data_IF_142577831550
#
_entry.id   IF_142577831550
#
_cell.length_a   1.000
_cell.length_b   1.000
_cell.length_c   1.000
_cell.angle_alpha   90.00
_cell.angle_beta   90.00
_cell.angle_gamma   90.00
#
_symmetry.space_group_name_H-M   'P 1'
#
loop_
_entity.id
_entity.type
_entity.pdbx_description
1 polymer ?
#
# COMPACT_ATOMS: atom_id res chain seq x y z
N UNK A 1 -25.77 -15.98 -10.12
CA UNK A 1 -26.11 -16.09 -11.00
C UNK A 1 -25.69 -17.69 -11.12
N UNK A 2 -24.73 -18.16 -11.06
CA UNK A 2 -24.44 -19.64 -11.15
C UNK A 2 -25.38 -20.57 -9.85
N UNK A 3 -24.68 -19.58 -8.73
CA UNK A 3 -25.76 -20.34 -7.25
C UNK A 3 -26.67 -20.65 -7.08
N UNK A 4 -27.66 -19.12 -7.86
CA UNK A 4 -29.39 -19.15 -7.15
C UNK A 4 -29.75 -20.51 -8.58
N UNK A 5 -29.33 -20.76 -9.52
CA UNK A 5 -29.62 -21.41 -10.53
C UNK A 5 -29.17 -22.99 -9.91
N UNK A 6 -28.34 -23.50 -9.62
CA UNK A 6 -27.90 -24.75 -8.40
C UNK A 6 -28.88 -24.93 -7.60
N UNK A 7 -29.10 -24.14 -7.02
CA UNK A 7 -30.04 -24.42 -5.67
C UNK A 7 -31.65 -24.20 -6.39
N UNK A 8 -32.03 -23.67 -7.24
CA UNK A 8 -33.68 -23.52 -7.64
C UNK A 8 -33.56 -25.49 -9.12
N UNK A 9 -32.40 -25.64 -9.11
CA UNK A 9 -32.15 -27.11 -10.11
C UNK A 9 -32.31 -28.17 -8.51
N UNK A 10 -31.17 -28.05 -7.41
CA UNK A 10 -31.58 -28.99 -6.33
C UNK A 10 -32.78 -29.31 -6.08
N UNK A 11 -33.79 -27.82 -5.80
CA UNK A 11 -34.57 -27.89 -5.13
C UNK A 11 -36.08 -29.02 -5.77
N UNK A 12 -35.73 -28.43 -7.41
CA UNK A 12 -36.58 -28.96 -8.18
C UNK A 12 -36.71 -30.15 -8.28
N UNK A 13 -35.30 -30.65 -8.36
CA UNK A 13 -34.93 -32.43 -8.50
C UNK A 13 -35.22 -33.36 -7.15
N UNK A 14 -35.04 -32.56 -5.60
CA UNK A 14 -36.22 -33.08 -4.31
C UNK A 14 -37.62 -32.95 -4.87
N UNK A 15 -37.94 -32.64 -4.91
CA UNK A 15 -39.62 -32.33 -5.14
C UNK A 15 -40.01 -33.24 -6.71
N UNK A 16 -39.33 -33.06 -7.29
CA UNK A 16 -39.47 -34.61 -8.83
C UNK A 16 -39.42 -35.99 -7.43
N UNK A 17 -38.13 -36.28 -7.27
CA UNK A 17 -37.87 -37.30 -6.96
C UNK A 17 -39.13 -37.69 -5.65
N UNK A 18 -39.35 -36.80 -4.87
CA UNK A 18 -40.43 -37.58 -3.65
C UNK A 18 -41.31 -37.75 -4.35
N UNK A 19 -42.21 -36.24 -5.29
CA UNK A 19 -43.31 -37.03 -6.16
C UNK A 19 -43.69 -38.45 -6.52
N UNK A 20 -42.08 -38.54 -7.71
CA UNK A 20 -41.95 -40.18 -8.26
C UNK A 20 -41.96 -41.38 -7.04
N UNK A 21 -41.59 -40.98 -6.01
CA UNK A 21 -41.68 -42.01 -4.80
C UNK A 21 -42.96 -42.27 -4.59
N UNK A 22 -43.81 -40.97 -4.20
CA UNK A 22 -45.50 -41.09 -3.92
C UNK A 22 -46.15 -41.78 -5.06
N UNK A 23 -45.80 -41.45 -5.77
CA UNK A 23 -46.64 -42.44 -7.56
C UNK A 23 -46.54 -43.73 -7.55
N UNK A 24 -44.87 -44.12 -7.16
CA UNK A 24 -44.26 -45.56 -7.17
C UNK A 24 -44.92 -46.40 -6.05
N UNK A 25 -44.81 -45.78 -4.52
CA UNK A 25 -45.63 -46.08 -3.56
C UNK A 25 -47.02 -46.20 -3.60
N UNK A 26 -47.98 -45.71 -4.04
CA UNK A 26 -49.45 -45.56 -4.28
C UNK A 26 -49.87 -46.76 -5.25
N UNK A 27 -48.84 -46.83 -6.44
CA UNK A 27 -48.92 -48.28 -7.67
C UNK A 27 -48.53 -49.18 -6.70
N UNK A 28 -47.70 -49.42 -5.58
CA UNK A 28 -47.36 -50.86 -5.43
C UNK A 28 -48.34 -51.32 -4.59
N UNK A 29 -48.64 -49.82 -3.53
CA UNK A 29 -49.93 -50.57 -2.63
C UNK A 29 -51.17 -50.80 -3.13
N UNK A 30 -51.34 -49.87 -4.39
CA UNK A 30 -52.50 -50.58 -5.36
C UNK A 30 -52.87 -51.98 -5.87
N UNK A 31 -51.20 -52.61 -5.83
CA UNK A 31 -51.33 -53.33 -6.87
C UNK A 31 -51.41 -54.64 -5.83
N UNK A 32 -50.77 -54.49 -4.59
CA UNK A 32 -50.89 -55.71 -3.71
C UNK A 32 -52.26 -55.64 -3.54
N UNK A 33 -53.06 -54.70 -3.37
CA UNK A 33 -54.70 -55.00 -3.16
C UNK A 33 -55.50 -55.51 -4.58
N UNK A 34 -54.57 -55.47 -5.71
CA UNK A 34 -55.68 -55.60 -6.86
C UNK A 34 -55.43 -56.88 -7.49
N UNK A 35 -56.28 -57.90 -7.35
CA UNK A 35 -56.54 -59.44 -8.17
C UNK A 35 -57.40 -58.79 -8.91
N UNK A 36 -57.62 -57.60 -9.48
CA UNK A 36 -58.68 -56.61 -10.23
C UNK A 36 -58.28 -55.66 -11.30
N UNK A 37 -57.64 -56.39 -12.42
CA UNK A 37 -58.29 -56.11 -13.76
C UNK A 37 -58.82 -56.88 -13.91
N UNK A 38 -60.68 -56.81 -13.28
CA UNK A 38 -61.44 -57.78 -14.41
C UNK A 38 -62.03 -56.76 -15.46
N UNK A 39 -61.56 -57.11 -16.41
CA UNK A 39 -61.58 -56.36 -18.24
C UNK A 39 -61.23 -57.55 -18.61
N UNK A 40 -61.92 -58.66 -19.30
CA UNK A 40 -61.54 -59.88 -19.71
C UNK A 40 -61.50 -61.08 -18.54
N UNK A 41 -62.17 -62.43 -19.02
CA UNK A 41 -61.92 -63.63 -18.75
C UNK A 41 -60.31 -64.19 -18.80
N UNK A 42 -59.31 -64.42 -17.65
CA UNK A 42 -58.30 -64.81 -18.02
C UNK A 42 -58.14 -66.33 -18.97
N UNK A 43 -57.32 -66.39 -19.63
CA UNK A 43 -57.25 -67.60 -20.45
C UNK A 43 -56.95 -68.90 -19.30
N UNK A 44 -56.93 -69.74 -19.63
CA UNK A 44 -56.82 -71.23 -18.65
C UNK A 44 -55.06 -71.20 -18.15
N UNK A 45 -54.47 -70.84 -18.80
CA UNK A 45 -53.07 -70.85 -18.57
C UNK A 45 -52.37 -70.40 -17.46
N UNK A 46 -52.73 -69.24 -17.06
CA UNK A 46 -52.76 -68.59 -15.48
C UNK A 46 -53.09 -69.18 -14.29
N UNK A 47 -53.03 -69.68 -13.69
CA UNK A 47 -53.37 -70.60 -12.49
C UNK A 47 -52.92 -69.79 -11.46
N UNK A 48 -52.29 -68.92 -11.13
CA UNK A 48 -52.39 -67.76 -10.29
C UNK A 48 -52.36 -66.42 -10.52
N UNK A 49 -53.34 -65.22 -9.99
CA UNK A 49 -53.59 -64.06 -10.28
C UNK A 49 -51.70 -63.41 -9.82
N UNK A 50 -51.56 -62.64 -11.44
CA UNK A 50 -50.12 -61.80 -11.18
C UNK A 50 -49.88 -61.16 -9.79
N UNK A 51 -48.96 -61.39 -9.11
CA UNK A 51 -49.12 -60.90 -7.72
C UNK A 51 -48.10 -59.60 -7.54
N UNK A 52 -47.86 -59.29 -9.22
CA UNK A 52 -46.68 -58.10 -9.15
C UNK A 52 -45.26 -58.97 -8.75
N UNK A 53 -44.02 -58.04 -9.56
CA UNK A 53 -43.03 -58.60 -9.02
C UNK A 53 -42.95 -57.43 -7.56
N UNK A 54 -44.02 -57.24 -6.26
CA UNK A 54 -43.61 -56.84 -5.24
C UNK A 54 -42.20 -56.69 -4.47
N UNK A 55 -41.72 -58.34 -4.82
CA UNK A 55 -39.81 -58.70 -3.98
C UNK A 55 -38.92 -57.14 -4.86
N UNK A 56 -39.33 -57.61 -5.85
CA UNK A 56 -38.29 -56.30 -6.62
C UNK A 56 -38.39 -54.89 -6.43
N UNK A 57 -39.52 -54.36 -6.26
CA UNK A 57 -40.30 -53.11 -5.75
C UNK A 57 -39.42 -52.58 -4.66
N UNK A 58 -38.89 -53.07 -3.95
CA UNK A 58 -38.13 -52.44 -2.81
C UNK A 58 -36.85 -51.69 -3.19
N UNK A 59 -36.10 -51.96 -4.05
CA UNK A 59 -34.86 -51.88 -4.31
C UNK A 59 -34.59 -50.53 -5.24
N UNK A 60 -35.78 -50.52 -5.78
CA UNK A 60 -36.15 -48.86 -7.13
C UNK A 60 -36.83 -47.84 -6.09
N UNK A 61 -37.47 -48.34 -5.23
CA UNK A 61 -37.76 -47.66 -4.04
C UNK A 61 -36.52 -46.85 -3.12
N UNK A 62 -35.87 -47.93 -2.62
CA UNK A 62 -34.54 -48.09 -1.67
C UNK A 62 -33.76 -47.22 -2.37
N UNK A 63 -33.45 -47.31 -4.03
CA UNK A 63 -32.34 -46.44 -4.82
C UNK A 63 -32.96 -44.92 -5.04
N UNK A 64 -34.02 -44.45 -5.09
CA UNK A 64 -35.13 -43.17 -5.34
C UNK A 64 -34.75 -42.97 -3.95
N UNK A 65 -35.04 -43.34 -2.41
CA UNK A 65 -35.23 -42.69 -1.17
C UNK A 65 -33.45 -42.42 -1.15
N UNK A 66 -32.44 -43.25 -1.25
CA UNK A 66 -30.84 -43.12 -1.18
C UNK A 66 -30.89 -41.55 -2.03
N UNK A 67 -30.97 -41.57 -3.38
CA UNK A 67 -31.14 -40.31 -4.61
C UNK A 67 -31.86 -38.68 -3.77
N UNK A 68 -33.11 -39.38 -2.81
CA UNK A 68 -33.39 -38.03 -2.45
C UNK A 68 -32.65 -37.57 -1.41
N UNK A 69 -32.10 -38.73 -0.64
CA UNK A 69 -31.04 -38.08 0.68
C UNK A 69 -29.89 -37.55 0.35
N UNK A 70 -29.25 -37.95 -0.85
CA UNK A 70 -28.01 -37.41 -1.72
C UNK A 70 -28.09 -36.29 -1.61
N UNK A 71 -29.29 -35.98 -2.66
CA UNK A 71 -29.52 -34.49 -3.43
C UNK A 71 -29.91 -33.78 -1.74
N UNK A 72 -30.45 -33.82 -0.54
CA UNK A 72 -31.08 -33.08 0.39
C UNK A 72 -29.73 -32.94 0.65
N UNK A 73 -28.80 -33.91 0.91
CA UNK A 73 -27.46 -33.34 1.83
C UNK A 73 -26.44 -33.02 0.92
N UNK A 74 -26.36 -33.18 -0.28
CA UNK A 74 -25.88 -32.25 -1.47
C UNK A 74 -26.02 -31.03 -1.55
N UNK A 75 -27.26 -30.62 -1.25
CA UNK A 75 -27.90 -29.38 -0.89
C UNK A 75 -27.09 -28.49 -0.02
N UNK A 76 -27.34 -29.00 1.29
CA UNK A 76 -27.12 -28.60 2.20
C UNK A 76 -25.19 -28.42 2.12
N UNK A 77 -24.42 -28.92 1.97
CA UNK A 77 -22.89 -29.01 1.88
C UNK A 77 -22.85 -28.14 0.81
N UNK A 78 -23.78 -27.75 -0.03
CA UNK A 78 -23.11 -26.75 -1.70
C UNK A 78 -23.93 -25.35 -0.84
N UNK A 79 -24.83 -25.35 -0.40
CA UNK A 79 -24.96 -24.01 0.45
C UNK A 79 -23.98 -23.91 1.64
N UNK A 80 -23.31 -24.06 2.19
CA UNK A 80 -22.79 -24.16 3.18
C UNK A 80 -21.57 -23.71 2.77
N UNK A 81 -20.84 -24.19 1.84
CA UNK A 81 -20.05 -24.09 0.63
C UNK A 81 -19.91 -23.08 0.53
N UNK A 82 -21.08 -22.44 -0.53
CA UNK A 82 -21.20 -21.15 -1.24
C UNK A 82 -21.42 -20.10 -0.36
N UNK A 83 -21.73 -20.53 0.73
CA UNK A 83 -21.89 -18.69 1.98
C UNK A 83 -20.78 -18.71 2.61
N UNK A 84 -19.73 -19.53 2.77
CA UNK A 84 -18.61 -19.29 2.83
C UNK A 84 -17.68 -19.01 2.24
N UNK A 85 -17.80 -19.29 0.81
CA UNK A 85 -16.42 -19.00 0.00
C UNK A 85 -16.90 -17.33 -0.22
N UNK A 86 -18.35 -17.23 -0.55
CA UNK A 86 -18.91 -15.47 -0.63
C UNK A 86 -18.35 -14.66 0.56
N UNK A 87 -18.85 -15.90 2.11
CA UNK A 87 -18.26 -14.52 2.81
C UNK A 87 -16.66 -14.33 3.07
N UNK A 88 -15.47 -15.46 2.80
CA UNK A 88 -14.17 -15.23 2.36
C UNK A 88 -13.95 -14.21 1.48
N UNK A 89 -14.53 -14.55 0.10
CA UNK A 89 -14.23 -13.27 -0.74
C UNK A 89 -14.95 -11.95 -0.71
N UNK A 90 -15.98 -11.85 0.13
CA UNK A 90 -15.96 -10.13 0.25
C UNK A 90 -15.44 -10.17 1.29
N UNK A 91 -15.05 -10.27 2.58
CA UNK A 91 -13.62 -9.78 3.37
C UNK A 91 -12.23 -9.49 2.83
N UNK A 92 -12.11 -10.66 1.91
CA UNK A 92 -10.84 -10.64 1.22
C UNK A 92 -10.90 -9.36 0.47
N UNK A 93 -12.02 -8.97 -0.43
CA UNK A 93 -12.34 -8.22 -1.40
C UNK A 93 -12.03 -6.32 -0.40
N UNK A 94 -12.65 -6.39 0.75
CA UNK A 94 -12.75 -5.21 1.83
C UNK A 94 -11.42 -4.99 2.13
N UNK A 95 -10.81 -5.85 2.81
CA UNK A 95 -9.50 -6.03 3.31
C UNK A 95 -8.30 -5.56 1.93
N UNK A 96 -8.48 -5.96 0.93
CA UNK A 96 -7.62 -6.13 -0.04
C UNK A 96 -7.82 -4.60 -0.45
N UNK A 97 -8.94 -3.76 -0.47
CA UNK A 97 -9.73 -2.75 -0.95
C UNK A 97 -8.80 -1.63 -0.19
N UNK A 98 -8.88 -1.64 0.78
CA UNK A 98 -8.19 -0.95 2.48
C UNK A 98 -6.73 -0.80 2.00
N UNK A 99 -5.94 -1.98 1.85
CA UNK A 99 -4.78 -1.93 2.18
C UNK A 99 -4.07 -1.04 0.77
N UNK A 100 -5.05 -1.62 -0.53
CA UNK A 100 -4.71 -1.15 -1.70
C UNK A 100 -5.13 0.46 -1.82
N UNK A 101 -5.99 1.00 -0.83
CA UNK A 101 -5.89 2.68 -0.66
C UNK A 101 -4.63 3.40 0.52
N UNK A 102 -4.21 2.17 1.26
CA UNK A 102 -3.71 2.79 2.21
C UNK A 102 -2.04 2.73 1.88
N UNK A 103 -1.92 1.85 0.76
CA UNK A 103 -0.44 1.74 0.48
C UNK A 103 -0.37 2.93 -1.09
N UNK A 104 -1.11 2.92 -1.48
CA UNK A 104 -1.06 4.13 -2.58
C UNK A 104 -1.00 5.84 -2.16
N UNK A 105 -1.73 5.57 -0.50
CA UNK A 105 -0.94 6.89 0.07
C UNK A 105 -0.12 7.28 0.78
N UNK A 106 0.43 5.94 0.87
CA UNK A 106 2.26 5.50 1.75
C UNK A 106 2.62 6.36 0.16
N UNK A 107 2.59 5.48 -1.07
CA UNK A 107 3.52 5.74 -2.40
C UNK A 107 3.10 7.51 -2.08
N UNK A 108 2.58 7.88 -2.12
CA UNK A 108 1.99 9.65 -2.65
C UNK A 108 2.93 9.97 -1.41
N UNK A 109 2.70 9.74 -0.33
CA UNK A 109 3.57 10.38 0.84
C UNK A 109 4.53 10.53 0.90
N UNK A 110 5.51 8.93 0.52
CA UNK A 110 6.65 8.67 0.39
C UNK A 110 7.36 9.25 -1.13
N UNK A 111 6.87 9.50 -2.14
CA UNK A 111 7.28 9.90 -3.40
C UNK A 111 7.47 11.81 -2.98
N UNK A 112 6.08 12.61 -2.68
CA UNK A 112 6.91 13.72 -2.69
C UNK A 112 7.55 13.99 -1.01
N UNK A 113 7.81 13.24 -0.32
CA UNK A 113 9.00 13.63 1.09
C UNK A 113 10.60 13.12 -0.01
N UNK A 114 10.60 12.11 -0.54
CA UNK A 114 12.02 11.91 -1.61
C UNK A 114 12.21 12.90 -2.47
N UNK A 115 10.83 13.56 -3.11
CA UNK A 115 11.37 15.02 -3.79
C UNK A 115 11.85 16.11 -3.44
N UNK A 116 11.02 16.42 -1.95
CA UNK A 116 11.38 17.49 -1.09
C UNK A 116 12.86 17.18 -0.69
N UNK A 117 12.93 16.15 -0.43
CA UNK A 117 14.75 15.78 0.69
C UNK A 117 15.27 15.79 -0.50
N UNK A 118 15.06 15.71 -2.07
CA UNK A 118 16.22 15.60 -2.98
C UNK A 118 16.57 17.03 -3.32
N UNK A 119 14.87 17.93 -3.06
CA UNK A 119 15.50 18.92 -3.40
C UNK A 119 16.16 20.20 -2.51
N UNK A 120 16.15 19.83 -1.20
CA UNK A 120 16.73 20.49 0.44
C UNK A 120 18.72 20.23 -0.44
N UNK A 121 18.72 18.95 -0.38
CA UNK A 121 19.99 18.17 -0.79
C UNK A 121 20.85 19.07 -1.94
N UNK A 122 20.21 19.30 -3.09
CA UNK A 122 20.31 20.13 -4.00
C UNK A 122 20.56 21.41 -3.52
N UNK A 123 19.72 22.09 -2.65
CA UNK A 123 20.03 23.61 -2.12
C UNK A 123 21.46 23.59 -1.06
N UNK A 124 21.10 22.52 -0.18
CA UNK A 124 22.22 22.51 0.25
C UNK A 124 23.86 22.55 -0.21
N UNK A 125 24.06 21.65 -1.02
CA UNK A 125 24.99 21.28 -2.30
C UNK A 125 25.85 22.33 -2.48
N UNK A 126 24.13 23.30 -3.18
CA UNK A 126 24.78 24.72 -4.00
C UNK A 126 25.10 25.75 -2.71
N UNK A 127 24.81 25.64 -1.79
CA UNK A 127 25.13 26.66 -0.99
C UNK A 127 26.42 26.22 -0.11
N UNK A 128 26.69 24.97 -0.08
CA UNK A 128 28.28 24.28 0.27
C UNK A 128 29.05 24.62 -0.51
N UNK A 129 29.33 24.67 -2.16
CA UNK A 129 29.89 25.32 -3.03
C UNK A 129 30.34 26.61 -3.11
N UNK A 130 28.99 27.49 -3.30
CA UNK A 130 29.19 28.63 -3.07
C UNK A 130 29.69 29.21 -1.70
N UNK A 131 29.72 29.07 -0.51
CA UNK A 131 30.47 29.59 0.57
C UNK A 131 31.49 28.80 1.10
N UNK A 132 32.21 27.55 -0.22
CA UNK A 132 33.47 27.37 0.07
C UNK A 132 34.25 28.16 -0.84
N UNK A 133 33.70 28.70 -2.37
CA UNK A 133 34.37 29.59 -2.70
C UNK A 133 34.19 30.91 -2.18
N UNK A 134 33.58 31.63 -1.40
CA UNK A 134 33.32 32.85 -0.73
C UNK A 134 34.94 32.68 0.51
N UNK A 135 34.61 31.75 0.93
CA UNK A 135 36.06 31.13 2.14
C UNK A 135 37.34 30.91 1.67
N UNK A 136 37.31 30.68 0.43
CA UNK A 136 38.41 30.68 -0.44
C UNK A 136 38.48 31.87 -0.87
N UNK A 137 38.09 33.04 -1.02
CA UNK A 137 38.24 34.07 -1.37
C UNK A 137 38.73 35.26 -0.28
N UNK A 138 37.95 34.94 0.69
CA UNK A 138 38.28 35.92 1.93
C UNK A 138 39.51 35.19 2.43
N UNK A 139 39.98 34.08 2.32
CA UNK A 139 41.31 33.51 3.28
C UNK A 139 42.55 34.03 1.78
N UNK A 140 42.04 34.10 0.93
CA UNK A 140 43.23 34.81 0.00
C UNK A 140 43.10 36.13 -0.43
N UNK A 141 42.06 37.02 0.45
CA UNK A 141 42.35 38.40 0.69
C UNK A 141 43.05 38.40 2.02
N UNK A 142 42.91 37.41 3.13
CA UNK A 142 43.38 37.22 4.56
C UNK A 142 45.14 37.18 3.85
N UNK A 143 45.54 36.23 3.33
CA UNK A 143 47.02 36.48 3.01
C UNK A 143 47.32 37.05 2.29
N UNK A 144 47.05 38.06 2.02
CA UNK A 144 47.50 39.40 1.11
C UNK A 144 47.55 40.74 1.97
N UNK A 145 46.48 40.86 3.10
CA UNK A 145 46.56 41.57 4.25
C UNK A 145 47.71 41.41 5.21
N UNK A 146 47.93 39.70 5.75
CA UNK A 146 48.38 39.78 6.76
C UNK A 146 49.91 40.25 6.96
N UNK A 147 50.87 40.34 5.85
CA UNK A 147 52.07 41.39 6.18
C UNK A 147 51.67 42.39 6.67
N UNK A 148 50.70 43.20 5.86
CA UNK A 148 50.58 44.59 6.19
C UNK A 148 50.59 44.98 7.56
N UNK A 149 49.38 44.17 8.00
CA UNK A 149 48.40 44.47 9.25
C UNK A 149 49.17 43.26 10.43
N UNK A 150 50.03 41.91 10.27
CA UNK A 150 49.92 41.34 11.15
C UNK A 150 51.89 41.21 11.77
N UNK A 151 52.64 40.84 9.78
CA UNK A 151 53.69 40.88 10.07
C UNK A 151 54.74 42.43 9.87
N UNK A 152 54.00 43.69 10.09
CA UNK A 152 54.77 44.58 9.70
C UNK A 152 56.40 45.09 10.20
N UNK A 153 56.26 44.35 11.47
CA UNK A 153 57.48 44.23 11.82
C UNK A 153 57.85 45.40 12.82
N UNK A 154 57.23 46.32 12.54
CA UNK A 154 57.59 47.74 13.74
C UNK A 154 56.57 48.09 14.82
N UNK A 155 57.30 48.16 15.83
CA UNK A 155 56.54 47.88 17.21
C UNK A 155 55.92 49.42 17.31
N UNK A 156 54.74 49.46 18.14
CA UNK A 156 54.13 50.38 18.64
C UNK A 156 55.34 51.68 19.01
N UNK A 157 56.14 51.55 19.65
CA UNK A 157 57.00 52.32 20.57
C UNK A 157 58.02 52.83 19.03
N UNK A 158 58.50 52.20 18.16
CA UNK A 158 58.99 52.68 17.12
C UNK A 158 58.38 53.39 16.51
N UNK A 159 57.13 52.72 16.17
CA UNK A 159 56.07 54.38 15.44
C UNK A 159 56.36 55.39 16.23
N UNK A 160 55.77 55.49 17.14
CA UNK A 160 55.66 56.40 17.91
C UNK A 160 56.83 57.40 17.79
N UNK A 161 58.04 56.78 18.18
CA UNK A 161 59.10 57.86 18.12
C UNK A 161 59.89 58.42 16.99
N UNK A 162 59.52 57.09 15.49
CA UNK A 162 59.72 58.32 14.08
C UNK A 162 58.53 59.04 13.82
N UNK A 163 57.59 58.77 14.17
CA UNK A 163 56.21 60.40 14.77
C UNK A 163 57.32 61.34 15.22
N UNK A 164 57.60 60.97 16.65
CA UNK A 164 58.25 62.30 17.33
C UNK A 164 59.41 62.62 16.79
N UNK A 165 59.97 62.07 16.32
CA UNK A 165 61.33 62.56 15.09
C UNK A 165 60.71 63.46 14.36
N UNK A 166 59.81 63.29 13.48
CA UNK A 166 59.12 63.85 12.57
C UNK A 166 58.57 65.35 13.00
N UNK A 167 57.47 65.12 14.09
CA UNK A 167 57.74 66.73 14.19
C UNK A 167 58.07 67.45 15.39
N UNK A 168 59.35 66.73 15.32
CA UNK A 168 60.45 67.75 15.88
C UNK A 168 61.10 68.17 14.80
N UNK A 169 61.27 67.46 13.84
CA UNK A 169 62.20 67.83 12.40
C UNK A 169 60.74 69.02 12.06
N UNK A 170 59.44 69.04 11.53
CA UNK A 170 58.65 69.86 11.17
C UNK A 170 58.20 71.00 12.04
N UNK A 171 58.71 70.86 13.63
CA UNK A 171 58.78 72.04 14.18
C UNK A 171 59.90 72.89 13.77
N UNK A 172 61.08 72.53 13.91
CA UNK A 172 62.14 73.27 13.29
C UNK A 172 61.88 73.96 12.19
N UNK A 173 61.77 73.39 10.88
CA UNK A 173 61.56 73.94 9.51
C UNK A 173 60.38 75.21 9.86
N UNK A 174 59.66 74.70 10.31
CA UNK A 174 58.16 75.85 10.77
C UNK A 174 59.18 77.21 11.44
N UNK A 175 59.96 77.11 12.54
CA UNK A 175 60.62 77.85 13.11
C UNK A 175 61.83 78.82 12.30
N UNK A 176 62.13 78.25 11.21
CA UNK A 176 62.92 78.64 10.08
C UNK A 176 62.29 79.34 9.28
N UNK A 177 61.04 79.22 8.89
CA UNK A 177 60.47 79.23 8.17
C UNK A 177 59.70 81.11 8.49
N UNK A 178 58.61 80.96 9.69
CA UNK A 178 58.18 81.95 10.59
C UNK A 178 59.68 82.93 10.93
N UNK A 179 60.86 82.90 10.69
CA UNK A 179 62.20 83.48 10.33
C UNK A 179 62.87 83.58 12.17
N UNK A 180 62.09 82.88 13.25
CA UNK A 180 62.60 82.75 14.37
C UNK A 180 64.16 82.46 14.16
N UNK A 181 64.64 81.32 13.32
CA UNK A 181 65.79 81.08 13.16
C UNK A 181 66.65 82.60 11.94
N UNK A 182 66.31 83.10 11.32
CA UNK A 182 66.74 84.21 10.50
C UNK A 182 67.31 85.29 11.43
N UNK A 183 66.62 85.41 12.29
CA UNK A 183 67.30 86.58 13.67
C UNK A 183 68.49 86.24 13.68
N UNK A 184 69.11 85.12 14.16
CA UNK A 184 70.47 84.84 14.40
C UNK A 184 71.38 84.77 13.70
N UNK A 185 71.04 84.77 12.13
CA UNK A 185 72.23 85.17 11.18
C UNK A 185 72.31 86.64 10.31
N UNK A 186 71.80 87.53 11.25
CA UNK A 186 71.68 89.10 11.10
C UNK A 186 73.18 89.41 11.57
N UNK A 187 73.30 88.98 12.60
CA UNK A 187 73.98 89.61 13.65
C UNK A 187 75.77 89.34 13.44
N UNK A 188 76.04 88.43 12.61
CA UNK A 188 77.71 88.78 12.20
C UNK A 188 78.12 88.93 11.29
#
# INVERSE_FOLDING_TARGET
MVSSFFAFSSLRSVVAVEQALQVLKDFYAKAGEATALVQQEPPEIFDKPYQGMGGESGGVIGMLEVIQSDFARLETETKAAESQAQAVYDKFTEDSSVDKAAKQKDVEYKSNKKDSETEDLGEAKADLESTQKELDSALRYYEKLKPSCVDAGVSYEERVARRKEEIESLQEALRILNGEDLAFMQDQ
#
